data_IF_601801222097
#
_entry.id   IF_601801222097
#
_cell.length_a   1.000
_cell.length_b   1.000
_cell.length_c   1.000
_cell.angle_alpha   90.00
_cell.angle_beta   90.00
_cell.angle_gamma   90.00
#
_symmetry.space_group_name_H-M   'P 1'
#
loop_
_entity.id
_entity.type
_entity.pdbx_description
1 polymer ?
#
# COMPACT_ATOMS: atom_id res chain seq x y z
N UNK A 1 5.61 -14.01 12.75
CA UNK A 1 4.17 -13.51 12.44
C UNK A 1 3.76 -13.23 13.85
N UNK A 2 3.73 -11.37 13.80
CA UNK A 2 3.62 -10.93 15.26
C UNK A 2 1.91 -11.03 15.58
N UNK A 3 1.13 -12.28 16.03
CA UNK A 3 0.17 -12.50 16.23
C UNK A 3 -0.68 -11.58 17.74
N UNK A 4 -0.06 -11.51 18.35
CA UNK A 4 -0.75 -10.80 19.57
C UNK A 4 -0.88 -9.03 19.37
N UNK A 5 0.44 -8.58 18.16
CA UNK A 5 -0.04 -6.69 17.43
C UNK A 5 -1.16 -7.03 16.83
N UNK A 6 -1.39 -8.26 16.03
CA UNK A 6 -2.64 -8.45 15.28
C UNK A 6 -3.85 -8.10 16.24
N UNK A 7 -3.79 -9.07 17.17
CA UNK A 7 -4.97 -9.47 18.39
C UNK A 7 -5.21 -8.17 18.39
N UNK A 8 -4.01 -7.35 18.91
CA UNK A 8 -4.28 -5.67 19.99
C UNK A 8 -5.19 -5.00 18.89
N UNK A 9 -4.65 -4.86 17.56
CA UNK A 9 -5.08 -3.99 16.68
C UNK A 9 -6.79 -4.53 16.28
N UNK A 10 -6.97 -5.43 16.27
CA UNK A 10 -8.25 -5.74 16.04
C UNK A 10 -9.09 -5.80 17.20
N UNK A 11 -8.69 -5.93 18.34
CA UNK A 11 -10.06 -5.71 20.11
C UNK A 11 -10.06 -4.08 19.64
N UNK A 12 -9.23 -3.24 19.39
CA UNK A 12 -8.95 -1.78 19.20
C UNK A 12 -10.06 -1.27 18.16
N UNK A 13 -10.43 -2.08 17.01
CA UNK A 13 -11.32 -1.74 15.96
C UNK A 13 -10.36 -1.47 14.71
N UNK A 14 -8.58 -1.73 15.27
CA UNK A 14 -7.94 -0.70 14.23
C UNK A 14 -7.51 -1.91 12.95
N UNK A 15 -6.88 -1.52 11.83
CA UNK A 15 -6.44 -2.18 11.20
C UNK A 15 -5.27 -2.40 11.18
N UNK A 16 -4.53 -3.83 11.41
CA UNK A 16 -3.17 -4.41 11.77
C UNK A 16 -2.48 -3.25 11.21
N UNK A 17 -1.06 -2.84 11.36
CA UNK A 17 -0.25 -2.51 10.26
C UNK A 17 0.86 -3.71 9.57
N UNK A 18 0.47 -4.76 9.89
CA UNK A 18 1.34 -6.39 9.31
C UNK A 18 0.35 -7.44 9.13
N UNK A 19 0.48 -8.37 8.32
CA UNK A 19 -0.35 -9.57 8.38
C UNK A 19 -1.80 -9.71 8.08
N UNK A 20 -2.51 -8.55 7.51
CA UNK A 20 -3.24 -8.12 6.30
C UNK A 20 -4.06 -9.28 5.76
N UNK A 21 -2.92 -9.93 4.94
CA UNK A 21 -3.31 -10.75 4.06
C UNK A 21 -4.30 -11.98 4.91
N UNK A 22 -3.31 -12.39 6.04
CA UNK A 22 -3.67 -13.87 6.91
C UNK A 22 -4.69 -13.72 7.44
N UNK A 23 -5.80 -12.31 7.25
CA UNK A 23 -7.25 -12.04 8.25
C UNK A 23 -8.14 -11.87 7.29
N UNK A 24 -7.22 -11.90 5.45
CA UNK A 24 -8.32 -11.23 4.37
C UNK A 24 -8.76 -13.28 4.03
N UNK A 25 -10.37 -12.89 4.72
CA UNK A 25 -11.07 -14.31 4.09
C UNK A 25 -12.18 -13.40 3.62
N UNK A 26 -12.69 -14.44 2.42
CA UNK A 26 -14.04 -14.19 1.85
C UNK A 26 -13.97 -13.37 0.40
N UNK A 27 -12.06 -12.83 0.54
CA UNK A 27 -11.97 -12.53 -0.60
C UNK A 27 -10.88 -12.42 -1.66
N UNK A 28 -10.64 -13.80 -1.73
CA UNK A 28 -9.54 -14.23 -2.40
C UNK A 28 -9.17 -13.88 -3.78
N UNK A 29 -10.66 -14.44 -4.36
CA UNK A 29 -10.58 -13.89 -5.92
C UNK A 29 -10.36 -12.19 -6.32
N UNK A 30 -10.77 -11.40 -5.25
CA UNK A 30 -9.94 -9.64 -5.36
C UNK A 30 -8.64 -9.66 -5.08
N UNK A 31 -8.44 -10.28 -3.99
CA UNK A 31 -6.91 -10.73 -3.69
C UNK A 31 -6.14 -11.12 -4.79
N UNK A 32 -6.90 -11.98 -5.52
CA UNK A 32 -5.58 -12.70 -6.88
C UNK A 32 -5.62 -11.66 -8.03
N UNK A 33 -6.93 -11.02 -8.03
CA UNK A 33 -6.39 -9.88 -8.86
C UNK A 33 -5.86 -8.83 -9.42
N UNK A 34 -5.37 -8.40 -8.09
CA UNK A 34 -4.77 -7.42 -7.41
C UNK A 34 -3.23 -7.62 -7.41
N UNK A 35 -3.30 -9.08 -7.07
CA UNK A 35 -1.71 -9.63 -7.17
C UNK A 35 -1.26 -10.18 -8.49
N UNK A 36 -2.23 -10.01 -10.04
CA UNK A 36 -2.10 -10.37 -11.25
C UNK A 36 -1.61 -8.49 -11.51
N UNK A 37 -2.84 -7.73 -11.50
CA UNK A 37 -2.41 -6.36 -11.45
C UNK A 37 -1.07 -6.17 -11.35
N UNK A 38 -0.41 -6.18 -9.99
CA UNK A 38 0.96 -5.22 -9.38
C UNK A 38 2.10 -6.28 -10.10
N UNK A 39 2.14 -7.81 -10.82
CA UNK A 39 2.33 -8.31 -11.54
C UNK A 39 2.61 -7.43 -12.75
N UNK A 40 1.78 -7.30 -13.42
CA UNK A 40 1.22 -6.36 -14.43
C UNK A 40 2.28 -5.45 -14.79
N UNK A 41 2.08 -4.42 -13.58
CA UNK A 41 2.76 -3.22 -13.52
C UNK A 41 4.40 -3.52 -13.34
N UNK A 42 4.91 -4.77 -12.26
CA UNK A 42 6.30 -4.86 -12.23
C UNK A 42 6.94 -5.10 -13.85
N UNK A 43 6.11 -6.31 -14.52
CA UNK A 43 6.95 -6.83 -15.45
C UNK A 43 6.65 -6.10 -16.91
N UNK A 44 5.23 -5.30 -16.95
CA UNK A 44 4.89 -4.73 -18.40
C UNK A 44 4.96 -3.12 -18.32
N UNK A 45 6.35 -2.59 -16.38
CA UNK A 45 6.37 -1.34 -17.11
C UNK A 45 4.79 -0.53 -16.82
N UNK A 46 3.31 -1.01 -16.88
CA UNK A 46 2.57 -0.19 -17.26
C UNK A 46 2.01 0.31 -15.89
N UNK A 47 1.40 1.70 -16.23
CA UNK A 47 0.37 1.95 -15.19
C UNK A 47 -0.98 1.79 -15.10
N UNK A 48 -2.12 1.37 -14.16
CA UNK A 48 -2.70 0.77 -14.05
C UNK A 48 -3.53 1.91 -12.93
N UNK A 49 -4.65 2.04 -13.14
CA UNK A 49 -5.77 2.63 -12.25
C UNK A 49 -6.77 1.61 -12.02
N UNK A 50 -7.21 1.56 -10.80
CA UNK A 50 -8.24 0.43 -10.55
C UNK A 50 -9.29 1.37 -9.07
N UNK A 51 -10.69 1.19 -9.16
CA UNK A 51 -11.34 1.95 -8.22
C UNK A 51 -11.96 0.72 -7.45
N UNK A 52 -11.76 0.73 -6.47
CA UNK A 52 -12.62 0.18 -5.03
C UNK A 52 -13.25 0.64 -4.52
N UNK A 53 -14.52 0.21 -5.19
CA UNK A 53 -15.91 0.95 -3.98
C UNK A 53 -16.57 -0.26 -3.27
N UNK A 54 -17.65 0.02 -2.51
CA UNK A 54 -18.22 -0.42 -1.26
C UNK A 54 -18.52 0.42 -0.46
N UNK A 55 -19.94 -0.16 0.88
CA UNK A 55 -20.64 0.76 1.34
C UNK A 55 -19.36 1.09 2.55
N UNK A 56 -19.99 2.22 3.91
CA UNK A 56 -19.43 2.01 4.70
C UNK A 56 -19.34 0.53 5.31
N UNK A 57 -18.09 0.32 5.85
CA UNK A 57 -18.08 -0.53 7.02
C UNK A 57 -17.83 -1.68 5.85
N UNK A 58 -17.41 -2.19 4.85
CA UNK A 58 -17.63 -3.04 3.76
C UNK A 58 -16.29 -3.63 3.50
N UNK A 59 -15.62 -3.04 4.74
CA UNK A 59 -14.10 -3.59 4.44
C UNK A 59 -12.56 -2.65 3.71
N UNK A 60 -13.23 -2.15 3.14
CA UNK A 60 -12.25 -1.10 1.97
C UNK A 60 -11.28 -0.90 2.45
N UNK A 61 -11.03 -0.42 3.16
CA UNK A 61 -9.42 0.28 3.59
C UNK A 61 -8.32 -1.00 4.53
N UNK A 62 -9.41 -1.73 5.15
CA UNK A 62 -8.52 -3.40 5.12
C UNK A 62 -8.12 -3.70 4.07
N UNK A 63 -8.81 -4.08 3.05
CA UNK A 63 -8.51 -4.64 1.76
C UNK A 63 -7.26 -3.86 1.03
N UNK A 64 -7.22 -2.28 0.86
CA UNK A 64 -6.48 -1.85 0.61
C UNK A 64 -4.92 -1.71 1.40
N UNK A 65 -5.18 -2.16 3.07
CA UNK A 65 -4.20 -2.10 3.48
C UNK A 65 -3.54 -4.26 2.82
N UNK A 66 -4.36 -4.63 2.73
CA UNK A 66 -3.63 -6.24 1.98
C UNK A 66 -2.74 -5.85 0.73
N UNK A 67 -3.60 -5.14 -0.22
CA UNK A 67 -2.61 -4.65 -1.53
C UNK A 67 -1.50 -3.80 -0.72
N UNK A 68 -1.58 -2.94 0.23
CA UNK A 68 -0.11 -2.48 0.54
C UNK A 68 1.03 -3.37 0.66
N UNK A 69 0.27 -4.42 1.74
CA UNK A 69 1.17 -5.66 2.06
C UNK A 69 1.63 -6.83 0.86
N UNK A 70 1.09 -6.59 -0.43
CA UNK A 70 1.15 -7.36 -1.49
C UNK A 70 2.34 -6.54 -2.35
N UNK A 71 2.18 -5.04 -2.33
CA UNK A 71 3.09 -4.25 -3.29
C UNK A 71 4.30 -4.02 -2.37
N UNK A 72 4.64 -4.06 -0.96
CA UNK A 72 5.45 -3.99 -0.32
C UNK A 72 6.58 -5.54 -0.75
N UNK A 73 5.85 -6.79 -0.75
CA UNK A 73 6.62 -7.79 -0.90
C UNK A 73 7.28 -8.34 -2.10
N UNK A 74 6.52 -7.19 -3.18
CA UNK A 74 7.49 -7.26 -4.97
C UNK A 74 8.33 -5.54 -4.31
N UNK A 75 8.65 -5.41 -3.51
CA UNK A 75 9.54 -4.03 -3.75
C UNK A 75 9.24 -3.13 -4.23
N UNK A 76 7.55 -2.70 -3.83
CA UNK A 76 7.08 -1.75 -4.80
C UNK A 76 7.12 -0.41 -3.22
N UNK A 77 7.02 0.86 -4.05
CA UNK A 77 7.23 2.25 -2.94
C UNK A 77 5.67 2.51 -2.73
N UNK A 78 5.16 2.96 -1.93
CA UNK A 78 3.76 3.05 -1.47
C UNK A 78 3.48 4.44 -1.06
N UNK A 79 2.55 5.05 -1.63
CA UNK A 79 1.76 6.29 -0.60
C UNK A 79 0.66 5.95 -0.81
N UNK A 80 0.04 6.33 0.70
CA UNK A 80 -1.45 6.46 1.03
C UNK A 80 -1.91 7.79 1.78
N UNK A 81 -2.76 8.43 0.99
CA UNK A 81 -3.38 9.20 0.92
C UNK A 81 -4.84 9.35 1.37
N UNK A 82 -5.29 9.85 2.37
CA UNK A 82 -6.71 9.98 2.70
C UNK A 82 -6.90 11.92 2.27
N UNK A 83 -8.12 11.81 1.43
CA UNK A 83 -8.65 13.09 0.52
C UNK A 83 -9.72 13.65 1.59
N UNK A 84 -9.07 14.75 1.83
CA UNK A 84 -10.14 15.43 2.96
C UNK A 84 -10.47 17.13 2.45
N UNK A 85 -11.20 17.59 3.32
CA UNK A 85 -10.78 19.58 2.99
C UNK A 85 -9.77 19.90 3.28
N UNK A 86 -8.58 19.62 3.91
CA UNK A 86 -7.72 20.00 3.59
C UNK A 86 -6.63 19.60 3.06
N UNK A 87 -7.09 18.09 1.99
CA UNK A 87 -6.28 17.77 0.56
C UNK A 87 -7.16 17.38 -0.09
N UNK A 88 -7.59 18.54 -1.05
CA UNK A 88 -9.07 18.16 -2.45
C UNK A 88 -8.47 18.15 -3.33
N UNK A 89 -8.53 16.80 -3.94
CA UNK A 89 -8.40 15.93 -4.94
C UNK A 89 -7.83 17.13 -6.44
N UNK A 90 -8.54 18.20 -6.28
CA UNK A 90 -8.60 19.64 -7.19
C UNK A 90 -7.51 20.60 -7.31
N UNK A 91 -6.67 20.42 -6.43
CA UNK A 91 -5.49 20.76 -5.38
C UNK A 91 -4.18 20.07 -6.04
N UNK A 92 -3.88 19.65 -7.22
CA UNK A 92 -2.85 18.72 -7.23
C UNK A 92 -1.24 19.26 -6.74
N UNK A 93 -1.14 19.97 -6.43
CA UNK A 93 0.13 21.20 -5.76
C UNK A 93 0.37 20.25 -4.22
N UNK A 94 -0.89 20.60 -3.53
CA UNK A 94 -1.57 19.89 -2.18
C UNK A 94 -1.07 18.49 -2.05
N UNK A 95 -1.52 17.48 -3.50
CA UNK A 95 -2.00 15.79 -3.18
C UNK A 95 -0.02 15.68 -3.81
N UNK A 96 0.21 16.54 -4.49
CA UNK A 96 1.36 15.63 -4.60
C UNK A 96 2.52 15.85 -3.71
N UNK A 97 2.53 17.09 -2.81
CA UNK A 97 3.41 17.17 -1.50
C UNK A 97 2.58 15.88 -0.42
N UNK A 98 1.38 15.76 -0.63
CA UNK A 98 1.17 14.51 0.80
C UNK A 98 1.71 12.95 -0.22
N UNK A 99 1.69 13.24 -1.37
CA UNK A 99 2.16 11.65 -2.19
C UNK A 99 3.56 11.79 -1.94
N UNK A 100 4.25 12.70 -1.91
CA UNK A 100 5.58 13.10 -0.99
C UNK A 100 6.15 12.59 -0.05
N UNK A 101 5.14 12.94 1.02
CA UNK A 101 5.03 12.75 2.24
C UNK A 101 4.74 11.55 2.92
N UNK A 102 4.41 10.91 2.22
CA UNK A 102 3.86 9.44 2.71
C UNK A 102 4.37 8.59 2.06
N UNK A 103 5.70 8.59 0.87
CA UNK A 103 5.91 7.36 0.74
C UNK A 103 6.66 6.70 1.57
N UNK A 104 6.65 5.11 1.35
CA UNK A 104 7.03 4.14 2.40
C UNK A 104 7.58 2.92 1.46
N UNK A 105 8.91 2.28 1.77
CA UNK A 105 8.74 0.98 1.23
C UNK A 105 9.18 -0.02 2.75
N UNK A 106 9.26 -1.11 2.15
CA UNK A 106 8.87 -2.50 2.80
C UNK A 106 10.26 -1.78 4.58
N UNK A 107 11.62 -0.94 3.82
CA UNK A 107 12.56 -0.71 4.74
C UNK A 107 12.64 0.09 5.67
N UNK A 108 11.47 1.21 5.06
CA UNK A 108 11.53 2.66 5.96
C UNK A 108 10.20 3.61 5.30
N UNK A 109 10.30 4.79 5.91
CA UNK A 109 9.21 5.86 5.49
C UNK A 109 10.08 6.98 4.73
N UNK A 110 11.27 7.46 4.97
CA UNK A 110 11.57 8.65 4.27
C UNK A 110 12.06 8.25 2.78
N UNK A 111 12.02 9.55 2.05
CA UNK A 111 12.56 9.42 0.60
C UNK A 111 13.59 9.66 0.65
N UNK A 112 14.95 9.88 1.38
CA UNK A 112 16.33 9.51 1.62
C UNK A 112 16.64 7.83 1.77
N UNK A 113 15.90 7.31 2.43
CA UNK A 113 15.49 5.94 2.46
C UNK A 113 15.63 5.24 1.50
N UNK A 114 14.35 5.97 0.28
CA UNK A 114 14.37 5.29 -0.53
C UNK A 114 14.86 5.47 -1.59
N UNK A 115 15.33 6.56 -1.56
CA UNK A 115 16.66 6.77 -2.60
C UNK A 115 17.87 6.02 -2.40
N UNK A 116 18.37 6.24 -1.17
CA UNK A 116 19.59 5.24 -1.24
C UNK A 116 19.70 3.33 -1.37
N UNK A 117 17.76 3.11 -0.84
CA UNK A 117 17.93 1.61 -1.53
C UNK A 117 17.68 1.73 -2.70
N UNK A 118 17.23 2.90 -3.60
CA UNK A 118 17.43 2.96 -5.52
C UNK A 118 18.65 2.81 -5.78
N UNK A 119 19.66 3.29 -5.16
CA UNK A 119 21.16 3.61 -5.27
C UNK A 119 21.89 2.21 -5.18
N UNK A 120 21.12 1.25 -4.15
CA UNK A 120 22.01 0.31 -3.88
C UNK A 120 21.72 -0.61 -4.68
N UNK A 121 20.45 -0.75 -5.02
CA UNK A 121 20.18 -1.28 -6.04
C UNK A 121 20.61 -1.79 -7.47
N UNK A 122 20.65 -0.42 -7.91
CA UNK A 122 21.75 0.01 -8.88
C UNK A 122 22.85 -0.18 -9.21
N UNK A 123 23.91 0.04 -8.11
CA UNK A 123 24.51 -0.63 -7.80
C UNK A 123 25.13 -2.28 -8.14
N UNK A 124 24.11 -3.06 -7.59
CA UNK A 124 24.16 -4.18 -7.64
C UNK A 124 24.39 -4.69 -8.93
N UNK A 125 23.72 -3.93 -10.23
CA UNK A 125 22.77 -4.63 -11.37
C UNK A 125 24.26 -4.21 -12.08
N UNK A 126 25.39 -3.25 -11.94
CA UNK A 126 26.19 -2.68 -12.84
C UNK A 126 27.64 -3.80 -12.69
#
# INVERSE_FOLDING_TARGET
>A
MDYENILISLKSGNVPQSGAISLCMGREMEVEEFKELLNKVDEDEKAVVKFVNGEFGAGKSFFLKVVEEMAFDKNFVVSWITLSNDIPFNKIDVVYKNIAKNLKCKTGTSLDHIIDRWIKIGRAHV
#
